data_IF_298209401883
#
_entry.id   IF_298209401883
#
_cell.length_a   1.000
_cell.length_b   1.000
_cell.length_c   1.000
_cell.angle_alpha   90.00
_cell.angle_beta   90.00
_cell.angle_gamma   90.00
#
_symmetry.space_group_name_H-M   'P 1'
#
loop_
_entity.id
_entity.type
_entity.pdbx_description
1 polymer ?
#
# COMPACT_ATOMS: atom_id res chain seq x y z
N UNK A 1 17.81 24.24 12.39
CA UNK A 1 17.94 22.84 12.39
C UNK A 1 16.09 22.88 11.32
N UNK A 2 15.87 21.70 10.15
CA UNK A 2 14.55 21.22 9.75
C UNK A 2 14.15 20.08 10.86
N UNK A 3 13.08 20.74 11.56
CA UNK A 3 12.57 19.48 11.91
C UNK A 3 12.43 17.98 11.38
N UNK A 4 12.63 17.09 11.88
CA UNK A 4 12.10 15.43 12.05
C UNK A 4 10.74 15.93 11.16
N UNK A 5 10.16 16.39 11.82
CA UNK A 5 8.18 16.28 11.22
C UNK A 5 8.01 17.43 9.99
N UNK A 6 8.90 18.38 10.39
CA UNK A 6 8.77 19.29 8.68
C UNK A 6 9.00 18.25 7.36
N UNK A 7 10.29 17.38 7.74
CA UNK A 7 10.63 16.89 6.06
C UNK A 7 9.84 15.67 5.97
N UNK A 8 9.38 14.85 6.74
CA UNK A 8 8.54 13.69 7.18
C UNK A 8 6.86 14.25 6.65
N UNK A 9 6.70 15.81 7.02
CA UNK A 9 5.13 15.97 6.21
C UNK A 9 5.09 16.11 4.95
N UNK A 10 6.59 16.87 4.37
CA UNK A 10 6.83 17.24 2.85
C UNK A 10 6.86 15.80 2.16
N UNK A 11 7.44 14.93 2.68
CA UNK A 11 7.19 13.52 1.97
C UNK A 11 6.06 12.79 1.88
N UNK A 12 4.91 13.01 3.10
CA UNK A 12 4.05 12.32 3.53
C UNK A 12 2.64 12.44 2.39
N UNK A 13 2.86 14.31 1.62
CA UNK A 13 2.23 14.81 1.36
C UNK A 13 2.42 14.44 -0.50
N UNK A 14 3.69 14.50 -0.51
CA UNK A 14 4.11 13.68 -1.69
C UNK A 14 3.30 12.17 -2.28
N UNK A 15 3.57 11.57 -1.59
CA UNK A 15 3.66 9.73 -1.21
C UNK A 15 1.74 9.48 -1.13
N UNK A 16 1.04 10.56 -0.65
CA UNK A 16 -0.45 10.80 -0.26
C UNK A 16 -0.78 11.06 -1.95
N UNK A 17 -0.17 11.81 -2.36
CA UNK A 17 -0.87 12.06 -3.98
C UNK A 17 -0.98 11.11 -4.81
N UNK A 18 0.91 10.62 -4.80
CA UNK A 18 0.99 9.63 -5.77
C UNK A 18 -0.20 8.32 -5.53
N UNK A 19 -0.43 7.80 -4.40
CA UNK A 19 -1.30 6.78 -4.22
C UNK A 19 -2.75 6.90 -4.67
N UNK A 20 -3.52 8.26 -4.38
CA UNK A 20 -4.44 8.87 -4.97
C UNK A 20 -4.43 8.46 -6.85
N UNK A 21 -3.59 9.20 -7.14
CA UNK A 21 -3.30 8.74 -8.72
C UNK A 21 -3.17 7.23 -8.48
N UNK A 22 -2.55 6.13 -7.94
CA UNK A 22 -2.21 4.72 -8.45
C UNK A 22 -3.88 4.47 -7.87
N UNK A 23 -4.38 4.70 -7.42
CA UNK A 23 -5.97 4.06 -7.16
C UNK A 23 -6.84 4.41 -7.93
N UNK A 24 -6.66 6.04 -8.62
CA UNK A 24 -7.40 6.00 -9.82
C UNK A 24 -7.30 5.62 -10.85
N UNK A 25 -5.74 5.00 -10.99
CA UNK A 25 -5.32 4.69 -12.82
C UNK A 25 -5.48 3.00 -12.81
N UNK A 26 -5.26 2.54 -11.50
CA UNK A 26 -5.26 1.18 -11.05
C UNK A 26 -6.33 0.56 -10.21
N UNK A 27 -7.28 1.13 -9.70
CA UNK A 27 -7.90 0.33 -8.80
C UNK A 27 -8.76 -0.94 -8.71
N UNK A 28 -9.31 -1.25 -10.07
CA UNK A 28 -10.11 -1.84 -10.36
C UNK A 28 -9.26 -3.37 -10.84
N UNK A 29 -7.99 -3.03 -10.83
CA UNK A 29 -6.48 -4.09 -11.68
C UNK A 29 -6.61 -4.83 -10.11
N UNK A 30 -6.53 -6.82 -11.27
CA UNK A 30 -6.72 -7.56 -9.95
C UNK A 30 -5.09 -7.68 -9.75
N UNK A 31 -4.98 -7.99 -8.81
CA UNK A 31 -4.04 -7.89 -7.64
C UNK A 31 -3.23 -9.52 -7.20
N UNK A 32 -4.92 -10.16 -7.42
CA UNK A 32 -4.38 -12.19 -6.82
C UNK A 32 -5.53 -12.06 -7.14
N UNK A 33 -5.81 -13.51 -7.42
CA UNK A 33 -6.73 -14.70 -7.15
C UNK A 33 -6.55 -15.26 -6.27
N UNK A 34 -7.76 -15.26 -4.98
CA UNK A 34 -7.94 -16.00 -3.91
C UNK A 34 -8.36 -17.41 -4.07
N UNK A 35 -7.65 -18.19 -3.45
CA UNK A 35 -8.58 -19.45 -3.00
C UNK A 35 -9.21 -20.14 -1.74
N UNK A 36 -10.05 -20.92 -1.76
CA UNK A 36 -10.39 -21.23 -0.58
C UNK A 36 -9.69 -21.65 0.61
N UNK A 37 -8.89 -22.91 0.29
CA UNK A 37 -7.73 -22.96 1.03
C UNK A 37 -7.02 -22.10 1.66
N UNK A 38 -6.54 -20.94 1.00
CA UNK A 38 -5.80 -19.37 1.57
C UNK A 38 -6.90 -18.87 2.37
N UNK A 39 -7.90 -18.50 2.32
CA UNK A 39 -8.93 -18.01 3.27
C UNK A 39 -8.95 -18.68 4.77
N UNK A 40 -9.22 -20.14 5.13
CA UNK A 40 -8.98 -20.95 5.57
C UNK A 40 -7.53 -21.40 6.35
N UNK A 41 -6.56 -21.16 5.80
CA UNK A 41 -4.86 -20.91 6.32
C UNK A 41 -4.05 -19.96 6.73
N UNK A 42 -5.41 -18.40 7.06
CA UNK A 42 -5.09 -17.43 7.41
C UNK A 42 -4.19 -16.27 6.16
N UNK A 43 -4.94 -16.38 4.96
CA UNK A 43 -4.49 -15.48 4.34
C UNK A 43 -2.96 -15.68 3.79
N UNK A 44 -2.93 -17.39 4.09
CA UNK A 44 -1.11 -17.36 3.50
C UNK A 44 -1.03 -16.90 1.79
N UNK A 45 -0.06 -16.77 1.82
CA UNK A 45 0.25 -16.25 -0.02
C UNK A 45 -1.18 -15.02 -0.45
N UNK A 46 -2.03 -14.11 0.33
CA UNK A 46 -2.70 -13.55 -0.25
C UNK A 46 -2.00 -11.70 0.10
N UNK A 47 -1.79 -11.32 -1.04
CA UNK A 47 -1.47 -10.18 -0.78
C UNK A 47 -2.40 -9.02 -0.26
N UNK A 48 -2.53 -8.78 1.08
CA UNK A 48 -3.58 -8.45 2.15
C UNK A 48 -3.15 -6.98 2.66
N UNK A 49 -2.16 -6.68 2.44
CA UNK A 49 -1.69 -5.17 2.74
C UNK A 49 -0.88 -4.50 2.54
N UNK A 50 -0.49 -3.05 2.07
CA UNK A 50 0.90 -2.79 1.60
C UNK A 50 1.42 -2.10 2.82
N UNK A 51 2.90 -2.72 2.55
CA UNK A 51 4.05 -1.97 3.57
C UNK A 51 5.09 -1.15 2.75
N UNK A 52 5.07 -0.08 3.17
CA UNK A 52 5.85 1.15 2.36
C UNK A 52 7.62 1.27 2.69
N UNK A 53 7.63 0.21 4.03
CA UNK A 53 8.58 0.76 4.88
C UNK A 53 9.81 -0.33 4.68
N UNK A 54 9.61 -1.68 4.31
CA UNK A 54 10.05 -2.62 3.86
C UNK A 54 9.94 -3.12 3.09
N UNK A 55 10.46 -4.20 2.11
CA UNK A 55 9.79 -5.39 1.22
C UNK A 55 10.79 -6.75 1.74
#
# INVERSE_FOLDING_TARGET
MVEIKDRFKSKADVVSTEIKALIKEHGNKKIGEVTLSQVYQGMRGITGLVTETSL
#
